data_IF_390460561090
#
_entry.id   IF_390460561090
#
_cell.length_a   1.000
_cell.length_b   1.000
_cell.length_c   1.000
_cell.angle_alpha   90.00
_cell.angle_beta   90.00
_cell.angle_gamma   90.00
#
_symmetry.space_group_name_H-M   'P 1'
#
loop_
_entity.id
_entity.type
_entity.pdbx_description
1 polymer ?
2 non-polymer ?
3 water ?
#
# COMPACT_ATOMS: atom_id res chain seq x y z
N UNK A 1 15.06 -9.88 5.96
CA UNK A 1 15.51 -9.48 4.64
C UNK A 1 15.32 -7.99 4.39
N UNK A 2 16.15 -7.45 3.51
CA UNK A 2 16.05 -6.10 2.96
C UNK A 2 15.54 -6.28 1.55
N UNK A 3 14.53 -5.51 1.15
CA UNK A 3 14.16 -5.53 -0.29
C UNK A 3 13.98 -4.13 -0.82
N UNK A 4 14.30 -4.03 -2.09
CA UNK A 4 14.12 -2.85 -2.93
C UNK A 4 12.73 -2.93 -3.57
N UNK A 5 12.29 -1.83 -4.20
CA UNK A 5 10.89 -1.65 -4.65
C UNK A 5 10.75 -1.52 -6.17
N UNK A 6 11.75 -1.99 -6.95
CA UNK A 6 11.61 -2.00 -8.41
C UNK A 6 10.59 -3.04 -8.85
N UNK A 7 10.35 -4.06 -8.07
CA UNK A 7 9.22 -4.97 -8.28
C UNK A 7 8.27 -4.94 -7.08
N UNK A 8 7.10 -5.45 -7.24
CA UNK A 8 6.14 -5.53 -6.12
C UNK A 8 6.74 -6.35 -5.01
N UNK A 9 6.58 -5.94 -3.75
CA UNK A 9 7.16 -6.65 -2.61
C UNK A 9 6.26 -7.78 -2.15
N UNK A 10 6.39 -8.91 -2.89
CA UNK A 10 5.49 -10.10 -2.71
C UNK A 10 6.21 -11.15 -1.87
N UNK A 11 5.53 -11.67 -0.88
CA UNK A 11 6.08 -12.69 0.06
C UNK A 11 5.12 -13.85 0.14
N UNK A 12 5.69 -14.99 0.55
CA UNK A 12 4.89 -16.19 0.78
C UNK A 12 4.29 -16.20 2.15
N UNK A 13 3.01 -16.59 2.26
CA UNK A 13 2.27 -16.69 3.53
C UNK A 13 1.73 -18.12 3.66
N UNK A 14 1.51 -18.49 4.90
CA UNK A 14 0.89 -19.78 5.24
C UNK A 14 -0.14 -19.49 6.30
N UNK A 15 -1.35 -19.84 6.08
CA UNK A 15 -2.48 -19.44 6.97
C UNK A 15 -3.54 -20.50 6.86
N UNK A 16 -3.92 -21.04 8.01
CA UNK A 16 -4.81 -22.19 8.10
C UNK A 16 -4.41 -23.32 7.17
N UNK A 17 -3.13 -23.71 7.15
CA UNK A 17 -2.55 -24.77 6.30
C UNK A 17 -2.56 -24.55 4.79
N UNK A 18 -2.86 -23.37 4.34
CA UNK A 18 -3.00 -22.93 2.95
C UNK A 18 -1.77 -22.03 2.63
N UNK A 19 -1.21 -22.18 1.49
CA UNK A 19 -0.08 -21.38 1.03
C UNK A 19 -0.54 -20.38 -0.02
N UNK A 20 -0.13 -19.12 0.16
CA UNK A 20 -0.50 -18.05 -0.77
C UNK A 20 0.63 -17.06 -0.90
N UNK A 21 0.51 -16.16 -1.83
CA UNK A 21 1.43 -14.99 -1.92
C UNK A 21 0.61 -13.74 -1.53
N UNK A 22 1.31 -12.74 -1.06
CA UNK A 22 0.69 -11.46 -0.60
C UNK A 22 1.69 -10.34 -0.81
N UNK A 23 1.15 -9.11 -0.96
CA UNK A 23 1.96 -7.92 -1.16
C UNK A 23 2.19 -7.34 0.24
N UNK A 24 3.40 -6.97 0.55
CA UNK A 24 3.73 -6.11 1.76
C UNK A 24 3.32 -4.67 1.44
N UNK A 25 2.31 -4.15 2.13
CA UNK A 25 1.62 -2.91 1.68
C UNK A 25 1.65 -1.89 2.84
N UNK A 26 2.63 -1.00 2.84
CA UNK A 26 2.67 0.02 3.89
C UNK A 26 1.48 0.98 3.81
N UNK A 27 0.81 1.09 2.72
CA UNK A 27 -0.40 1.93 2.62
C UNK A 27 -1.65 1.31 3.14
N UNK A 28 -1.61 0.08 3.61
CA UNK A 28 -2.77 -0.65 4.15
C UNK A 28 -2.70 -0.71 5.67
N UNK A 29 -3.72 -0.22 6.39
CA UNK A 29 -3.69 -0.32 7.84
C UNK A 29 -3.87 -1.78 8.26
N UNK A 30 -4.63 -2.56 7.46
CA UNK A 30 -5.10 -3.93 7.81
C UNK A 30 -4.73 -4.90 6.69
N UNK A 31 -4.64 -6.15 7.07
CA UNK A 31 -4.33 -7.26 6.15
C UNK A 31 -5.61 -7.75 5.49
N UNK A 32 -5.64 -7.94 4.18
CA UNK A 32 -6.88 -8.40 3.47
C UNK A 32 -6.50 -9.55 2.52
N UNK A 33 -7.14 -10.71 2.62
CA UNK A 33 -6.86 -11.82 1.71
C UNK A 33 -8.15 -12.25 1.02
N UNK A 34 -8.06 -12.72 -0.19
CA UNK A 34 -9.29 -13.11 -0.90
C UNK A 34 -9.35 -14.61 -0.91
N UNK A 35 -8.24 -15.25 -1.14
CA UNK A 35 -8.40 -16.58 -1.84
C UNK A 35 -8.42 -17.68 -0.77
N UNK A 36 -9.03 -17.53 0.43
CA UNK A 36 -8.65 -18.25 1.69
C UNK A 36 -9.86 -18.58 2.60
N UNK A 37 -9.89 -19.81 3.18
CA UNK A 37 -10.84 -20.39 4.17
C UNK A 37 -10.38 -20.22 5.60
N UNK A 38 -11.11 -19.46 6.40
CA UNK A 38 -10.83 -19.50 7.83
C UNK A 38 -12.07 -19.98 8.56
N UNK A 39 -11.87 -20.74 9.65
CA UNK A 39 -12.96 -21.31 10.42
C UNK A 39 -13.33 -20.34 11.55
N UNK A 40 -14.40 -20.59 12.28
CA UNK A 40 -14.69 -19.80 13.49
C UNK A 40 -15.56 -18.62 13.14
N UNK A 41 -15.94 -17.87 14.17
CA UNK A 41 -16.80 -16.67 14.10
C UNK A 41 -15.99 -15.53 13.49
N UNK A 42 -16.70 -14.56 12.93
CA UNK A 42 -16.11 -13.34 12.31
C UNK A 42 -17.06 -12.19 12.58
N UNK A 43 -16.78 -11.01 12.05
CA UNK A 43 -17.65 -9.79 12.09
C UNK A 43 -17.61 -9.06 10.76
N UNK A 44 -18.76 -8.57 10.23
CA UNK A 44 -18.78 -7.75 9.01
C UNK A 44 -18.00 -6.46 9.23
N UNK A 45 -17.23 -6.01 8.24
CA UNK A 45 -16.53 -4.70 8.25
C UNK A 45 -16.52 -4.13 6.82
N UNK A 46 -16.39 -2.82 6.63
CA UNK A 46 -16.19 -2.21 5.27
C UNK A 46 -14.80 -1.59 5.30
N UNK A 47 -14.14 -1.57 4.16
CA UNK A 47 -12.87 -0.82 3.99
C UNK A 47 -13.07 -0.12 2.63
N UNK A 48 -12.66 1.13 2.59
CA UNK A 48 -12.67 2.01 1.40
C UNK A 48 -11.20 2.08 0.93
N UNK A 49 -11.07 2.42 -0.36
CA UNK A 49 -9.88 2.27 -1.23
C UNK A 49 -10.06 3.11 -2.46
N UNK A 50 -9.04 3.23 -3.27
CA UNK A 50 -9.28 3.68 -4.65
C UNK A 50 -10.36 2.78 -5.29
N UNK A 51 -11.48 3.39 -5.71
CA UNK A 51 -12.62 2.70 -6.35
C UNK A 51 -13.82 2.52 -5.42
N UNK A 52 -13.70 2.70 -4.11
CA UNK A 52 -14.89 2.76 -3.25
C UNK A 52 -14.86 1.76 -2.11
N UNK A 53 -15.82 0.83 -2.09
CA UNK A 53 -16.17 0.05 -0.87
C UNK A 53 -15.84 -1.42 -1.14
N UNK A 54 -15.53 -2.16 -0.07
CA UNK A 54 -15.46 -3.65 -0.12
C UNK A 54 -15.96 -4.13 1.24
N UNK A 55 -16.93 -5.04 1.19
CA UNK A 55 -17.47 -5.75 2.37
C UNK A 55 -16.51 -6.90 2.69
N UNK A 56 -16.07 -7.00 3.96
CA UNK A 56 -15.08 -8.04 4.38
C UNK A 56 -15.53 -8.69 5.67
N UNK A 57 -15.03 -9.88 5.92
CA UNK A 57 -15.18 -10.65 7.18
C UNK A 57 -13.92 -10.46 7.97
N UNK A 58 -14.01 -9.97 9.17
CA UNK A 58 -12.91 -9.79 10.12
C UNK A 58 -12.78 -10.97 11.05
N UNK A 59 -11.65 -11.66 10.95
CA UNK A 59 -11.29 -12.86 11.73
C UNK A 59 -10.19 -12.48 12.67
N UNK A 60 -10.39 -12.60 13.99
CA UNK A 60 -9.41 -12.11 14.97
C UNK A 60 -8.52 -13.27 15.41
N UNK A 61 -7.31 -12.92 15.86
CA UNK A 61 -6.27 -13.81 16.41
C UNK A 61 -6.07 -15.04 15.54
N UNK A 62 -5.84 -14.77 14.26
CA UNK A 62 -5.51 -15.76 13.23
C UNK A 62 -4.01 -15.93 13.23
N UNK A 63 -3.57 -17.16 13.48
CA UNK A 63 -2.17 -17.54 13.24
C UNK A 63 -1.85 -17.45 11.74
N UNK A 64 -0.76 -16.76 11.42
CA UNK A 64 -0.27 -16.61 10.03
C UNK A 64 1.24 -16.59 10.00
N UNK A 65 1.87 -17.26 9.05
CA UNK A 65 3.33 -17.26 8.75
C UNK A 65 3.62 -16.39 7.56
N UNK A 66 4.42 -15.34 7.74
CA UNK A 66 4.73 -14.38 6.64
C UNK A 66 6.23 -14.44 6.40
N UNK A 67 6.71 -14.75 5.21
CA UNK A 67 8.14 -14.88 4.97
C UNK A 67 8.78 -15.60 6.16
N UNK A 68 8.22 -16.74 6.53
CA UNK A 68 8.86 -17.57 7.57
C UNK A 68 8.53 -17.17 9.00
N UNK A 69 7.90 -16.03 9.29
CA UNK A 69 7.77 -15.51 10.67
C UNK A 69 6.35 -15.70 11.18
N UNK A 70 6.20 -16.34 12.32
CA UNK A 70 4.92 -16.69 12.91
C UNK A 70 4.42 -15.47 13.66
N UNK A 71 3.20 -14.99 13.37
CA UNK A 71 2.52 -13.89 14.10
C UNK A 71 1.05 -14.29 14.30
N UNK A 72 0.26 -13.49 15.02
CA UNK A 72 -1.20 -13.72 15.21
C UNK A 72 -1.88 -12.38 15.09
N UNK A 73 -2.89 -12.24 14.26
CA UNK A 73 -3.56 -10.94 14.24
C UNK A 73 -4.84 -11.03 13.51
N UNK A 74 -5.33 -9.91 13.16
CA UNK A 74 -6.61 -9.77 12.48
C UNK A 74 -6.33 -9.92 11.00
N UNK A 75 -7.16 -10.76 10.41
CA UNK A 75 -7.15 -10.96 8.96
C UNK A 75 -8.53 -10.68 8.43
N UNK A 76 -8.59 -9.80 7.48
CA UNK A 76 -9.83 -9.47 6.76
C UNK A 76 -9.92 -10.35 5.55
N UNK A 77 -11.07 -11.00 5.35
CA UNK A 77 -11.36 -11.79 4.16
C UNK A 77 -12.36 -11.10 3.28
N UNK A 78 -12.06 -10.90 2.02
CA UNK A 78 -12.97 -10.20 1.13
C UNK A 78 -12.40 -10.05 -0.26
N UNK A 79 -13.19 -9.52 -1.20
CA UNK A 79 -12.68 -9.22 -2.52
C UNK A 79 -11.58 -8.16 -2.34
N UNK A 80 -10.48 -8.45 -3.00
CA UNK A 80 -9.35 -7.55 -3.17
C UNK A 80 -8.68 -8.06 -4.42
N UNK A 81 -8.24 -7.18 -5.31
CA UNK A 81 -7.56 -7.66 -6.51
C UNK A 81 -6.22 -8.31 -6.16
N UNK A 82 -5.68 -8.05 -4.96
CA UNK A 82 -4.42 -8.67 -4.55
C UNK A 82 -4.44 -8.90 -3.05
N UNK A 83 -3.95 -10.01 -2.60
CA UNK A 83 -3.75 -10.27 -1.19
C UNK A 83 -2.73 -9.28 -0.63
N UNK A 84 -3.05 -8.64 0.47
CA UNK A 84 -2.14 -7.61 1.03
C UNK A 84 -1.96 -7.87 2.52
N UNK A 85 -0.69 -7.70 2.91
CA UNK A 85 -0.25 -7.66 4.32
C UNK A 85 -0.11 -6.20 4.73
N UNK A 86 -0.93 -5.82 5.69
CA UNK A 86 -0.92 -4.43 6.13
C UNK A 86 -0.09 -4.22 7.35
N UNK A 87 -0.16 -2.95 7.83
CA UNK A 87 0.76 -2.57 8.93
C UNK A 87 0.43 -3.37 10.20
N UNK A 88 -0.83 -3.78 10.39
CA UNK A 88 -1.22 -4.53 11.61
C UNK A 88 -0.26 -5.69 11.79
N UNK A 89 0.09 -6.35 10.67
CA UNK A 89 1.02 -7.52 10.78
C UNK A 89 2.47 -7.21 10.50
N UNK A 90 2.75 -6.16 9.70
CA UNK A 90 4.15 -5.75 9.42
C UNK A 90 4.79 -5.26 10.73
N UNK A 91 4.02 -4.65 11.62
CA UNK A 91 4.62 -4.17 12.92
C UNK A 91 5.11 -5.38 13.75
N UNK A 92 4.44 -6.52 13.62
CA UNK A 92 4.87 -7.73 14.37
C UNK A 92 6.16 -8.29 13.76
N UNK A 93 6.48 -8.02 12.50
CA UNK A 93 7.81 -8.41 11.94
C UNK A 93 8.91 -7.41 12.29
N UNK A 94 8.63 -6.26 12.92
CA UNK A 94 9.63 -5.20 13.09
C UNK A 94 10.04 -4.57 11.77
N UNK A 95 9.11 -4.54 10.78
CA UNK A 95 9.41 -3.96 9.46
C UNK A 95 9.62 -2.45 9.51
N UNK A 96 10.58 -1.95 8.72
CA UNK A 96 10.82 -0.54 8.54
C UNK A 96 10.92 -0.13 7.08
N UNK A 97 10.53 1.07 6.71
CA UNK A 97 10.88 1.73 5.44
C UNK A 97 12.14 2.52 5.66
N UNK A 98 13.04 2.57 4.68
CA UNK A 98 14.34 3.23 4.78
C UNK A 98 14.53 4.00 3.51
N UNK A 99 14.86 5.30 3.56
CA UNK A 99 15.50 5.92 2.38
C UNK A 99 16.44 7.08 2.78
N UNK B 1 15.81 8.68 5.98
CA UNK B 1 15.35 8.28 7.30
C UNK B 1 14.94 6.82 7.33
N UNK B 2 14.86 6.26 8.52
CA UNK B 2 14.32 4.94 8.81
C UNK B 2 12.99 5.19 9.53
N UNK B 3 11.94 4.50 9.15
CA UNK B 3 10.68 4.64 9.92
C UNK B 3 10.08 3.28 10.16
N UNK B 4 9.46 3.20 11.30
CA UNK B 4 8.64 2.08 11.76
C UNK B 4 7.20 2.29 11.28
N UNK B 5 6.38 1.22 11.41
CA UNK B 5 5.02 1.23 10.78
C UNK B 5 3.87 1.12 11.79
N UNK B 6 4.13 1.56 13.07
CA UNK B 6 3.03 1.60 14.05
C UNK B 6 2.08 2.74 13.73
N UNK B 7 2.53 3.75 13.04
CA UNK B 7 1.63 4.76 12.45
C UNK B 7 1.73 4.79 10.92
N UNK B 8 0.79 5.40 10.26
CA UNK B 8 0.87 5.53 8.80
C UNK B 8 2.13 6.26 8.40
N UNK B 9 2.84 5.82 7.37
CA UNK B 9 4.10 6.45 6.92
C UNK B 9 3.86 7.64 6.02
N UNK B 10 3.54 8.77 6.68
CA UNK B 10 3.12 10.02 5.98
C UNK B 10 4.33 10.98 5.89
N UNK B 11 4.52 11.51 4.71
CA UNK B 11 5.64 12.46 4.43
C UNK B 11 5.10 13.70 3.75
N UNK B 12 5.87 14.78 3.89
CA UNK B 12 5.55 16.02 3.20
C UNK B 12 6.05 16.03 1.81
N UNK B 13 5.23 16.50 0.88
CA UNK B 13 5.56 16.65 -0.53
C UNK B 13 5.37 18.13 -0.95
N UNK B 14 6.07 18.45 -2.02
CA UNK B 14 5.95 19.80 -2.63
C UNK B 14 5.86 19.57 -4.12
N UNK B 15 4.86 20.03 -4.77
CA UNK B 15 4.60 19.69 -6.20
C UNK B 15 3.85 20.84 -6.82
N UNK B 16 4.41 21.39 -7.89
CA UNK B 16 3.90 22.62 -8.53
C UNK B 16 3.68 23.72 -7.53
N UNK B 17 4.63 24.05 -6.62
CA UNK B 17 4.56 25.08 -5.58
C UNK B 17 3.51 24.89 -4.47
N UNK B 18 2.93 23.72 -4.40
CA UNK B 18 1.86 23.37 -3.45
C UNK B 18 2.45 22.36 -2.45
N UNK B 19 2.09 22.50 -1.22
CA UNK B 19 2.54 21.62 -0.14
C UNK B 19 1.39 20.72 0.28
N UNK B 20 1.69 19.42 0.39
CA UNK B 20 0.71 18.40 0.79
C UNK B 20 1.36 17.30 1.60
N UNK B 21 0.58 16.47 2.20
CA UNK B 21 1.09 15.22 2.81
C UNK B 21 0.65 14.04 1.94
N UNK B 22 1.41 12.99 2.04
CA UNK B 22 1.15 11.73 1.25
C UNK B 22 1.63 10.53 2.04
N UNK B 23 1.02 9.37 1.74
CA UNK B 23 1.36 8.13 2.40
C UNK B 23 2.42 7.48 1.51
N UNK B 24 3.50 6.99 2.07
CA UNK B 24 4.47 6.07 1.38
C UNK B 24 3.86 4.65 1.28
N UNK B 25 3.53 4.20 0.09
CA UNK B 25 2.62 3.05 -0.13
C UNK B 25 3.35 1.99 -0.97
N UNK B 26 3.97 1.02 -0.33
CA UNK B 26 4.61 -0.03 -1.11
C UNK B 26 3.60 -0.87 -1.90
N UNK B 27 2.34 -0.89 -1.58
CA UNK B 27 1.31 -1.62 -2.32
C UNK B 27 0.81 -0.91 -3.55
N UNK B 28 1.29 0.29 -3.82
CA UNK B 28 0.86 1.12 -4.96
C UNK B 28 1.96 1.12 -6.02
N UNK B 29 1.66 0.68 -7.26
CA UNK B 29 2.66 0.74 -8.32
C UNK B 29 2.94 2.19 -8.71
N UNK B 30 1.91 3.05 -8.57
CA UNK B 30 1.91 4.45 -9.12
C UNK B 30 1.52 5.42 -8.01
N UNK B 31 1.94 6.64 -8.19
CA UNK B 31 1.67 7.76 -7.27
C UNK B 31 0.32 8.40 -7.64
N UNK B 32 -0.56 8.62 -6.67
CA UNK B 32 -1.91 9.20 -6.96
C UNK B 32 -2.15 10.34 -5.97
N UNK B 33 -2.44 11.54 -6.46
CA UNK B 33 -2.79 12.67 -5.57
C UNK B 33 -4.17 13.22 -5.91
N UNK B 34 -4.89 13.70 -4.92
CA UNK B 34 -6.25 14.24 -5.18
C UNK B 34 -6.17 15.74 -5.16
N UNK B 35 -5.48 16.30 -4.21
CA UNK B 35 -5.92 17.66 -3.79
C UNK B 35 -5.12 18.69 -4.59
N UNK B 36 -4.78 18.53 -5.88
CA UNK B 36 -3.59 19.22 -6.54
C UNK B 36 -3.87 19.58 -8.01
N UNK B 37 -3.34 20.78 -8.42
CA UNK B 37 -3.29 21.45 -9.75
C UNK B 37 -2.00 21.17 -10.50
N UNK B 38 -2.07 20.48 -11.64
CA UNK B 38 -0.87 20.44 -12.49
C UNK B 38 -1.21 21.03 -13.85
N UNK B 39 -0.23 21.72 -14.46
CA UNK B 39 -0.40 22.37 -15.76
C UNK B 39 -0.07 21.39 -16.87
N UNK B 40 -0.41 21.70 -18.11
CA UNK B 40 0.09 20.88 -19.24
C UNK B 40 -0.89 19.80 -19.62
N UNK B 41 -0.52 19.05 -20.66
CA UNK B 41 -1.29 17.93 -21.23
C UNK B 41 -1.22 16.75 -20.25
N UNK B 42 -2.20 15.86 -20.34
CA UNK B 42 -2.31 14.64 -19.52
C UNK B 42 -2.97 13.59 -20.38
N UNK B 43 -3.02 12.33 -19.95
CA UNK B 43 -3.74 11.20 -20.62
C UNK B 43 -4.71 10.58 -19.63
N UNK B 44 -5.95 10.23 -20.05
CA UNK B 44 -6.91 9.51 -19.20
C UNK B 44 -6.36 8.13 -18.82
N UNK B 45 -6.55 7.67 -17.58
CA UNK B 45 -6.13 6.30 -17.18
C UNK B 45 -7.09 5.74 -16.10
N UNK B 46 -7.19 4.41 -15.96
CA UNK B 46 -8.03 3.78 -14.89
C UNK B 46 -7.07 2.97 -14.03
N UNK B 47 -7.33 2.64 -12.74
CA UNK B 47 -6.19 2.02 -11.97
C UNK B 47 -6.41 0.86 -10.98
N UNK B 48 -7.39 0.83 -10.04
CA UNK B 48 -8.21 -0.36 -9.73
C UNK B 48 -7.70 -0.84 -8.34
N UNK B 49 -8.60 -0.98 -7.36
CA UNK B 49 -8.28 -0.99 -5.92
C UNK B 49 -9.30 -1.78 -5.15
N UNK B 50 -9.11 -1.96 -3.87
CA UNK B 50 -10.25 -2.33 -3.02
C UNK B 50 -11.40 -1.31 -3.26
N UNK B 51 -12.50 -1.76 -3.88
CA UNK B 51 -13.63 -0.91 -4.30
C UNK B 51 -13.79 -0.82 -5.82
N UNK B 52 -12.74 -1.01 -6.61
CA UNK B 52 -12.89 -1.08 -8.07
C UNK B 52 -12.17 0.06 -8.75
N UNK B 53 -12.85 0.82 -9.61
CA UNK B 53 -12.22 1.70 -10.62
C UNK B 53 -12.13 3.10 -10.03
N UNK B 54 -11.10 3.83 -10.42
CA UNK B 54 -11.03 5.33 -10.25
C UNK B 54 -10.45 5.82 -11.57
N UNK B 55 -11.12 6.81 -12.15
CA UNK B 55 -10.66 7.49 -13.38
C UNK B 55 -9.65 8.57 -12.95
N UNK B 56 -8.45 8.57 -13.58
CA UNK B 56 -7.36 9.52 -13.20
C UNK B 56 -6.76 10.18 -14.43
N UNK B 57 -6.12 11.33 -14.23
CA UNK B 57 -5.30 12.07 -15.25
C UNK B 57 -3.86 11.73 -14.97
N UNK B 58 -3.18 11.20 -15.95
CA UNK B 58 -1.74 10.88 -15.91
C UNK B 58 -0.94 12.02 -16.48
N UNK B 59 -0.13 12.63 -15.61
CA UNK B 59 0.80 13.74 -15.91
C UNK B 59 2.20 13.20 -15.86
N UNK B 60 2.98 13.33 -16.93
CA UNK B 60 4.33 12.71 -17.03
C UNK B 60 5.37 13.77 -16.69
N UNK B 61 6.52 13.30 -16.22
CA UNK B 61 7.74 14.09 -15.90
C UNK B 61 7.40 15.33 -15.09
N UNK B 62 6.66 15.10 -14.02
CA UNK B 62 6.29 16.09 -12.99
C UNK B 62 7.42 16.12 -11.98
N UNK B 63 8.02 17.30 -11.83
CA UNK B 63 8.94 17.56 -10.70
C UNK B 63 8.14 17.48 -9.38
N UNK B 64 8.66 16.71 -8.42
CA UNK B 64 8.06 16.57 -7.05
C UNK B 64 9.14 16.43 -6.01
N UNK B 65 9.04 17.07 -4.86
CA UNK B 65 9.90 16.97 -3.66
C UNK B 65 9.21 16.09 -2.64
N UNK B 66 9.83 14.97 -2.26
CA UNK B 66 9.23 14.02 -1.27
C UNK B 66 10.17 13.94 -0.09
N UNK B 67 9.74 14.29 1.10
CA UNK B 67 10.64 14.33 2.27
C UNK B 67 11.98 14.93 1.83
N UNK B 68 11.92 16.10 1.22
CA UNK B 68 13.13 16.86 0.88
C UNK B 68 13.87 16.40 -0.37
N UNK B 69 13.53 15.30 -1.04
CA UNK B 69 14.27 14.75 -2.18
C UNK B 69 13.59 15.08 -3.51
N UNK B 70 14.29 15.71 -4.41
CA UNK B 70 13.78 16.13 -5.72
C UNK B 70 13.81 14.94 -6.68
N UNK B 71 12.67 14.56 -7.26
CA UNK B 71 12.60 13.50 -8.29
C UNK B 71 11.70 14.01 -9.42
N UNK B 72 11.54 13.24 -10.50
CA UNK B 72 10.61 13.59 -11.60
C UNK B 72 9.92 12.32 -12.01
N UNK B 73 8.61 12.28 -12.12
CA UNK B 73 7.99 11.05 -12.59
C UNK B 73 6.58 11.28 -12.93
N UNK B 74 5.88 10.20 -13.05
CA UNK B 74 4.48 10.23 -13.38
C UNK B 74 3.70 10.42 -12.09
N UNK B 75 2.77 11.33 -12.19
CA UNK B 75 1.79 11.59 -11.12
C UNK B 75 0.41 11.43 -11.68
N UNK B 76 -0.36 10.61 -11.04
CA UNK B 76 -1.77 10.40 -11.37
C UNK B 76 -2.59 11.33 -10.50
N UNK B 77 -3.48 12.10 -11.11
CA UNK B 77 -4.44 12.94 -10.38
C UNK B 77 -5.84 12.35 -10.45
N UNK B 78 -6.52 12.19 -9.34
CA UNK B 78 -7.85 11.60 -9.32
C UNK B 78 -8.34 11.42 -7.90
N UNK B 79 -9.60 10.97 -7.74
CA UNK B 79 -10.16 10.78 -6.41
C UNK B 79 -9.41 9.58 -5.81
N UNK B 80 -8.93 9.81 -4.62
CA UNK B 80 -8.30 8.78 -3.79
C UNK B 80 -8.59 9.27 -2.41
N UNK B 81 -8.94 8.38 -1.49
CA UNK B 81 -9.20 8.82 -0.12
C UNK B 81 -7.94 9.36 0.58
N UNK B 82 -6.74 9.02 0.09
CA UNK B 82 -5.47 9.47 0.65
C UNK B 82 -4.52 9.73 -0.51
N UNK B 83 -3.73 10.78 -0.47
CA UNK B 83 -2.63 10.97 -1.38
C UNK B 83 -1.61 9.86 -1.13
N UNK B 84 -1.07 9.26 -2.20
CA UNK B 84 -0.16 8.11 -2.02
C UNK B 84 1.02 8.26 -2.96
N UNK B 85 2.17 7.98 -2.40
CA UNK B 85 3.45 7.86 -3.14
C UNK B 85 3.67 6.37 -3.39
N UNK B 86 3.70 6.02 -4.67
CA UNK B 86 3.90 4.61 -5.04
C UNK B 86 5.32 4.30 -5.40
N UNK B 87 5.50 3.03 -5.82
CA UNK B 87 6.87 2.54 -6.02
C UNK B 87 7.53 3.34 -7.16
N UNK B 88 6.76 3.85 -8.14
CA UNK B 88 7.38 4.60 -9.27
C UNK B 88 8.32 5.65 -8.73
N UNK B 89 7.89 6.33 -7.65
CA UNK B 89 8.72 7.40 -7.05
C UNK B 89 9.56 6.95 -5.88
N UNK B 90 9.15 5.92 -5.13
CA UNK B 90 9.94 5.41 -4.00
C UNK B 90 11.24 4.83 -4.55
N UNK B 91 11.25 4.23 -5.74
CA UNK B 91 12.52 3.67 -6.29
C UNK B 91 13.55 4.79 -6.55
N UNK B 92 13.06 5.99 -6.86
CA UNK B 92 13.98 7.15 -7.06
C UNK B 92 14.57 7.60 -5.73
N UNK B 93 13.94 7.37 -4.59
CA UNK B 93 14.53 7.66 -3.26
C UNK B 93 15.52 6.57 -2.81
N UNK B 94 15.61 5.44 -3.50
CA UNK B 94 16.35 4.26 -3.05
C UNK B 94 15.71 3.65 -1.82
N UNK B 95 14.37 3.73 -1.70
CA UNK B 95 13.65 3.17 -0.54
C UNK B 95 13.71 1.64 -0.48
N UNK B 96 13.87 1.08 0.71
CA UNK B 96 13.78 -0.34 0.97
C UNK B 96 12.84 -0.73 2.11
N UNK B 97 12.20 -1.85 2.08
CA UNK B 97 11.53 -2.48 3.23
C UNK B 97 12.55 -3.38 3.89
N UNK B 98 12.55 -3.46 5.21
CA UNK B 98 13.48 -4.24 5.99
C UNK B 98 12.71 -4.99 7.04
N UNK B 99 12.87 -6.30 7.17
CA UNK B 99 12.48 -6.98 8.43
C UNK B 99 13.35 -8.21 8.74
X LIG C 1 -7.08 -0.57 4.69
X LIG C 1 -6.99 -2.14 2.90
X LIG C 1 -5.87 0.21 1.33
X LIG C 1 -7.10 -0.64 3.16
X LIG C 1 -4.30 1.13 -0.34
X LIG C 1 -3.14 0.26 -0.85
X LIG C 1 -3.96 2.64 -0.24
X LIG C 1 -5.10 3.39 0.40
X LIG C 1 -6.36 3.40 -0.20
X LIG C 1 -4.92 4.05 1.61
X LIG C 1 -7.42 4.04 0.42
X LIG C 1 -5.99 4.69 2.22
X LIG C 1 -7.24 4.68 1.63
X LIG C 1 -2.83 0.44 -2.33
X LIG C 1 -3.50 -1.40 -3.85
X LIG C 1 -4.30 -2.67 -3.52
X LIG C 1 -3.79 1.54 -5.37
X LIG C 1 -3.76 0.84 -6.55
X LIG C 1 -2.97 1.25 -7.59
X LIG C 1 -2.21 2.43 -7.49
X LIG C 1 -2.29 3.16 -6.30
X LIG C 1 -3.03 2.71 -5.23
X LIG C 1 -5.00 -2.72 -2.18
X LIG C 1 -3.41 -3.88 -3.74
X LIG C 1 -6.98 -2.71 4.27
X LIG C 1 -4.68 0.69 1.01
X LIG C 1 -3.89 -0.13 -3.20
X LIG C 1 -1.44 2.86 -8.53
X LIG C 1 -5.93 0.03 2.67
X LIG C 1 -6.77 -0.15 0.61
X LIG C 1 -1.98 0.49 -0.03
X LIG C 1 -5.12 2.05 -3.17
X LIG C 1 -5.82 0.21 -4.69
X LIG C 1 -6.34 -1.74 5.06
X LIG C 1 -4.81 0.94 -4.05
#
# INVERSE_FOLDING_TARGET
PQITLWKRPIVTIKIGGQLREALLDTGADDTVLEDIDLPGRWKPKLIVGIGGFVKVRQYEQVPIEIAGHKVVGTVLIGPTPSNIIGRNLMTQLGATLNF
PQITLWKRPIVTIKIGGQLREALLDTGADDTVLEDIDLPGRWKPKLIVGIGGFVKVRQYEQVPIEIAGHKVVGTVLIGPTPSNIIGRNLMTQLGATLNF
478 C1 C2 C3 C4 C5 C6 C7 C8 C9 C10 C11 C12 C13 C14 C15 C16 C17 C18 C19 C20 C21 C22 C23 C24 C25 N1 N2 N3 O1 O2 O3 O4 O5 O6 S1
#
